data_IF_837999965335
#
_entry.id   IF_837999965335
#
_cell.length_a   1.000
_cell.length_b   1.000
_cell.length_c   1.000
_cell.angle_alpha   90.00
_cell.angle_beta   90.00
_cell.angle_gamma   90.00
#
_symmetry.space_group_name_H-M   'P 1'
#
loop_
_entity.id
_entity.type
_entity.pdbx_description
1 polymer ?
#
# COMPACT_ATOMS: atom_id res chain seq x y z
N UNK A 1 -7.90 3.53 -6.73
CA UNK A 1 -7.73 3.51 -8.01
C UNK A 1 -6.51 2.04 -7.78
N UNK A 2 -7.20 0.62 -8.59
CA UNK A 2 -6.61 -0.16 -8.87
C UNK A 2 -6.19 -0.59 -10.49
N UNK A 3 -4.75 -0.49 -10.67
CA UNK A 3 -3.74 -1.20 -10.99
C UNK A 3 -4.05 -2.44 -11.88
N UNK A 4 -3.98 -2.27 -13.25
CA UNK A 4 -3.71 -3.94 -13.55
C UNK A 4 -2.48 -4.51 -13.00
N UNK A 5 -1.80 -4.01 -13.10
CA UNK A 5 0.24 -4.45 -12.66
C UNK A 5 0.33 -4.03 -11.22
N UNK A 6 -0.10 -4.67 -10.20
CA UNK A 6 0.43 -4.92 -9.29
C UNK A 6 1.73 -5.06 -8.23
N UNK A 7 2.22 -5.83 -9.33
CA UNK A 7 3.71 -5.97 -8.82
C UNK A 7 5.05 -4.73 -8.84
N UNK A 8 5.71 -4.48 -7.70
CA UNK A 8 6.89 -3.67 -7.56
C UNK A 8 7.45 -3.91 -8.61
N UNK A 9 7.89 -5.19 -9.51
CA UNK A 9 8.73 -5.51 -10.68
C UNK A 9 8.29 -4.91 -11.89
N UNK A 10 7.43 -4.39 -12.26
CA UNK A 10 6.51 -3.62 -13.20
C UNK A 10 7.35 -2.04 -12.82
N UNK A 11 7.09 -1.65 -12.01
CA UNK A 11 7.88 -0.43 -11.41
C UNK A 11 9.48 -0.59 -11.68
N UNK A 12 9.83 -1.33 -11.28
CA UNK A 12 11.52 -1.38 -11.48
C UNK A 12 11.94 -1.69 -12.96
N UNK A 13 10.78 -2.32 -13.91
CA UNK A 13 11.01 -2.02 -15.21
C UNK A 13 11.12 -0.97 -15.94
N UNK A 14 9.75 0.09 -15.46
CA UNK A 14 9.51 1.55 -15.96
C UNK A 14 10.79 2.08 -16.29
N UNK A 15 11.21 2.05 -14.84
CA UNK A 15 12.31 3.07 -14.01
C UNK A 15 13.88 2.74 -14.96
N UNK A 16 14.17 1.16 -15.36
CA UNK A 16 14.97 0.90 -15.91
C UNK A 16 15.06 1.15 -17.84
N UNK A 17 13.61 1.38 -18.02
CA UNK A 17 13.70 1.55 -19.58
C UNK A 17 13.80 3.71 -19.58
N UNK A 18 13.19 4.46 -18.46
CA UNK A 18 13.91 6.14 -18.18
C UNK A 18 15.44 5.77 -18.08
N UNK A 19 16.12 4.95 -17.53
CA UNK A 19 17.38 4.61 -17.49
C UNK A 19 18.40 4.60 -18.57
N UNK A 20 17.55 3.78 -19.21
CA UNK A 20 18.40 3.00 -20.42
C UNK A 20 18.01 4.12 -21.88
N UNK A 21 17.37 4.95 -21.68
CA UNK A 21 16.37 6.19 -22.73
C UNK A 21 15.32 5.80 -23.58
N UNK A 22 14.92 4.71 -23.38
CA UNK A 22 13.80 4.09 -24.08
C UNK A 22 12.23 5.15 -23.55
N UNK A 23 12.03 5.66 -22.25
CA UNK A 23 10.97 6.68 -22.05
C UNK A 23 11.92 7.88 -21.79
N UNK A 24 11.30 9.08 -21.72
CA UNK A 24 11.49 10.64 -21.71
C UNK A 24 11.52 10.47 -19.77
N UNK A 25 12.17 11.84 -19.24
CA UNK A 25 12.72 11.87 -17.92
C UNK A 25 11.03 12.46 -17.46
N UNK A 26 10.01 12.68 -18.61
CA UNK A 26 9.04 13.55 -17.83
C UNK A 26 8.29 12.40 -17.80
N UNK A 27 7.50 12.27 -16.27
CA UNK A 27 6.86 11.06 -16.13
C UNK A 27 4.95 10.82 -16.83
N UNK A 28 4.74 11.76 -17.45
CA UNK A 28 3.76 11.63 -18.76
C UNK A 28 3.99 10.45 -19.83
N UNK A 29 5.65 10.43 -20.04
CA UNK A 29 5.65 9.60 -21.21
C UNK A 29 5.16 8.46 -20.39
N UNK A 30 5.57 7.53 -19.30
CA UNK A 30 5.05 6.37 -19.14
C UNK A 30 3.36 6.27 -18.24
N UNK A 31 2.82 7.44 -17.89
CA UNK A 31 1.80 7.80 -17.64
C UNK A 31 1.05 6.43 -18.57
N UNK A 32 0.84 6.57 -19.73
CA UNK A 32 -0.33 5.44 -21.20
C UNK A 32 -0.03 4.16 -20.54
N UNK A 33 1.40 3.80 -20.16
CA UNK A 33 1.17 2.18 -19.41
C UNK A 33 0.68 1.78 -18.27
N UNK A 34 0.58 2.62 -17.88
CA UNK A 34 -0.73 2.46 -16.32
C UNK A 34 -1.48 2.03 -16.29
N UNK A 35 -2.34 0.94 -16.83
CA UNK A 35 -3.19 0.64 -16.63
C UNK A 35 -3.97 0.27 -15.79
N UNK A 36 -5.50 1.40 -15.44
CA UNK A 36 -6.67 1.28 -14.59
C UNK A 36 -7.40 -0.23 -14.96
N UNK A 37 -7.43 -0.80 -14.00
CA UNK A 37 -8.27 -2.05 -14.12
C UNK A 37 -9.73 -1.58 -13.37
N UNK A 38 -9.50 -1.08 -12.31
CA UNK A 38 -10.99 -0.60 -11.17
C UNK A 38 -10.21 0.51 -10.69
N UNK A 39 -11.79 1.45 -10.39
CA UNK A 39 -12.13 2.13 -9.58
C UNK A 39 -12.85 1.91 -8.26
N UNK A 40 -12.64 1.57 -7.25
CA UNK A 40 -13.43 1.66 -6.72
C UNK A 40 -13.86 3.18 -5.01
N UNK A 41 -15.02 3.26 -4.96
CA UNK A 41 -15.54 4.42 -4.35
C UNK A 41 -15.95 3.67 -2.87
N UNK A 42 -15.88 4.41 -1.95
CA UNK A 42 -16.26 4.34 -0.34
C UNK A 42 -17.88 4.03 -0.61
N UNK A 43 -18.54 2.79 -0.07
CA UNK A 43 -19.71 2.43 0.23
C UNK A 43 -19.79 3.02 2.06
N UNK A 44 -20.91 4.65 1.68
CA UNK A 44 -21.26 5.03 2.85
C UNK A 44 -22.15 4.07 3.41
N UNK A 45 -22.51 3.33 3.41
CA UNK A 45 -23.54 2.31 4.29
C UNK A 45 -22.52 1.65 5.10
N UNK A 46 -21.44 1.39 4.79
CA UNK A 46 -20.58 0.38 5.94
C UNK A 46 -19.19 1.26 6.48
N UNK A 47 -19.45 2.61 6.86
CA UNK A 47 -18.92 3.28 7.17
C UNK A 47 -18.93 3.79 8.49
N UNK A 48 -19.82 3.43 9.20
CA UNK A 48 -20.09 3.59 10.65
C UNK A 48 -19.15 1.81 11.14
N UNK A 49 -19.28 0.79 10.47
CA UNK A 49 -18.97 -0.22 10.81
C UNK A 49 -17.52 -0.14 10.98
N UNK A 50 -17.04 0.25 9.89
CA UNK A 50 -15.49 0.81 9.63
C UNK A 50 -15.05 1.42 11.01
N UNK A 51 -15.28 2.22 11.29
CA UNK A 51 -15.25 3.17 12.32
C UNK A 51 -15.14 2.58 13.62
N UNK A 52 -15.83 1.46 13.97
CA UNK A 52 -16.37 1.15 15.17
C UNK A 52 -15.07 -0.07 15.12
N UNK A 53 -14.79 -0.81 13.75
CA UNK A 53 -14.05 -1.69 13.85
C UNK A 53 -12.26 -1.55 14.05
N UNK A 54 -11.99 0.31 13.78
CA UNK A 54 -10.98 0.80 13.42
C UNK A 54 -10.71 1.25 14.87
N UNK A 55 -11.44 1.90 15.74
CA UNK A 55 -11.33 2.01 17.39
C UNK A 55 -10.86 0.62 17.96
N UNK A 56 -11.60 -0.67 18.02
CA UNK A 56 -11.27 -1.71 18.49
C UNK A 56 -10.11 -2.06 17.72
N UNK A 57 -9.70 -2.22 16.94
CA UNK A 57 -8.41 -2.27 16.14
C UNK A 57 -7.17 -1.32 16.88
N UNK A 58 -7.49 -0.24 17.04
CA UNK A 58 -6.55 1.05 17.72
C UNK A 58 -6.19 0.22 18.91
N UNK A 59 -7.49 -0.26 20.04
CA UNK A 59 -7.27 0.08 21.07
C UNK A 59 -6.14 -1.32 21.52
N UNK A 60 -6.71 -2.40 20.71
CA UNK A 60 -6.11 -3.40 20.67
C UNK A 60 -4.20 -3.50 20.51
N UNK A 61 -4.17 -2.78 19.16
CA UNK A 61 -2.89 -1.91 18.78
C UNK A 61 -1.99 -1.31 20.00
N UNK A 62 -2.72 -0.60 20.62
CA UNK A 62 -2.07 0.27 21.50
C UNK A 62 -1.72 -0.83 22.82
N UNK A 63 -2.47 -1.60 23.12
CA UNK A 63 -2.20 -2.80 24.67
C UNK A 63 -0.94 -3.69 24.08
N UNK A 64 -1.21 -4.63 23.12
CA UNK A 64 -0.75 -5.63 22.33
C UNK A 64 0.98 -5.03 22.09
N UNK A 65 1.12 -3.75 21.86
CA UNK A 65 2.01 -2.86 21.20
C UNK A 65 3.51 -3.40 22.37
N UNK A 66 3.27 -2.65 23.15
CA UNK A 66 4.25 -2.85 24.93
C UNK A 66 4.28 -4.26 25.02
N UNK A 67 3.61 -5.47 24.65
CA UNK A 67 3.56 -6.86 25.92
C UNK A 67 4.51 -7.20 24.30
N UNK A 68 4.58 -7.30 22.70
CA UNK A 68 5.25 -7.33 22.11
C UNK A 68 6.54 -6.84 22.24
N UNK A 69 6.79 -5.45 22.59
CA UNK A 69 8.23 -5.29 22.70
C UNK A 69 9.34 -6.06 24.03
N UNK A 70 8.45 -6.17 24.67
CA UNK A 70 8.44 -7.41 26.01
C UNK A 70 9.11 -8.60 25.46
N UNK A 71 8.11 -9.30 24.80
CA UNK A 71 8.30 -10.47 24.38
C UNK A 71 9.47 -10.44 23.32
N UNK A 72 9.80 -9.82 22.46
CA UNK A 72 10.58 -9.09 21.60
C UNK A 72 12.41 -9.23 22.54
N UNK A 73 11.92 -8.14 23.49
CA UNK A 73 13.16 -8.46 24.55
C UNK A 73 13.43 -9.85 25.64
N UNK A 74 12.45 -10.66 25.74
CA UNK A 74 12.49 -12.12 26.67
C UNK A 74 13.23 -12.93 25.15
N UNK A 75 12.90 -12.83 24.17
CA UNK A 75 13.62 -13.96 23.11
C UNK A 75 14.94 -13.50 22.54
N UNK A 76 15.47 -12.31 22.94
CA UNK A 76 16.99 -11.76 22.85
C UNK A 76 17.83 -11.96 24.15
N UNK A 77 17.20 -12.44 25.14
CA UNK A 77 17.86 -12.88 26.54
C UNK A 77 18.65 -14.08 26.12
#
# INVERSE_FOLDING_TARGET
LLPVEQDAAFGAALITGVAAGFFDLDPASIQPLVKIERRLEPNTRRHAIYNDLFEIYREADRHLSPIAHQLAEFERR
#
